data_IF_103448202311
#
_entry.id   IF_103448202311
#
_cell.length_a   1.000
_cell.length_b   1.000
_cell.length_c   1.000
_cell.angle_alpha   90.00
_cell.angle_beta   90.00
_cell.angle_gamma   90.00
#
_symmetry.space_group_name_H-M   'P 1'
#
loop_
_entity.id
_entity.type
_entity.pdbx_description
1 polymer ?
#
# COMPACT_ATOMS: atom_id res chain seq x y z
N UNK A 1 -28.39 -5.15 12.83
CA UNK A 1 -27.54 -5.83 11.67
C UNK A 1 -26.22 -5.25 11.64
N UNK A 2 -25.44 -6.09 12.12
CA UNK A 2 -24.04 -6.11 13.01
C UNK A 2 -23.29 -5.75 11.68
N UNK A 3 -22.63 -4.98 11.20
CA UNK A 3 -21.52 -4.56 10.16
C UNK A 3 -20.55 -5.79 10.68
N UNK A 4 -20.08 -7.08 9.77
CA UNK A 4 -18.78 -7.70 10.02
C UNK A 4 -18.14 -6.25 9.87
N UNK A 5 -17.69 -5.55 10.95
CA UNK A 5 -16.54 -5.03 10.81
C UNK A 5 -14.83 -5.93 10.30
N UNK A 6 -14.57 -5.70 9.21
CA UNK A 6 -13.33 -5.94 8.93
C UNK A 6 -12.25 -5.46 9.83
N UNK A 7 -11.88 -6.85 10.62
CA UNK A 7 -10.81 -6.89 11.69
C UNK A 7 -9.20 -6.32 11.39
N UNK A 8 -9.25 -6.15 10.30
CA UNK A 8 -8.18 -5.42 9.78
C UNK A 8 -7.92 -4.59 9.37
N UNK A 9 -6.65 -3.27 9.49
CA UNK A 9 -6.68 -2.33 8.70
C UNK A 9 -5.44 -2.39 7.76
N UNK A 10 -5.54 -1.81 6.69
CA UNK A 10 -3.86 -2.21 5.79
C UNK A 10 -3.41 -0.32 5.89
N UNK A 11 -2.36 -0.08 6.76
CA UNK A 11 -1.55 1.63 6.76
C UNK A 11 -0.79 1.60 6.32
N UNK A 12 -0.57 2.67 5.68
CA UNK A 12 0.97 2.88 4.78
C UNK A 12 1.88 3.94 5.78
N UNK A 13 3.37 3.68 6.10
CA UNK A 13 3.80 4.71 6.19
C UNK A 13 4.86 4.91 5.57
N UNK A 14 4.68 6.33 4.54
CA UNK A 14 5.00 7.06 3.80
C UNK A 14 6.22 7.97 4.36
N UNK A 15 7.70 7.41 3.30
CA UNK A 15 8.74 8.45 3.94
C UNK A 15 9.35 8.56 2.60
N UNK A 16 10.29 10.07 2.37
CA UNK A 16 10.68 9.98 1.12
C UNK A 16 11.93 8.92 0.81
N UNK A 17 12.36 7.85 1.79
CA UNK A 17 13.37 6.81 1.70
C UNK A 17 12.44 5.41 1.51
N UNK A 18 11.75 5.30 2.53
CA UNK A 18 11.13 4.17 3.01
C UNK A 18 9.92 4.01 3.18
N UNK A 19 8.84 3.21 2.12
CA UNK A 19 7.63 2.68 2.82
C UNK A 19 7.53 1.53 3.28
N UNK A 20 6.51 1.74 4.19
CA UNK A 20 6.28 0.64 5.22
C UNK A 20 4.45 0.54 5.28
N UNK A 21 4.74 -0.79 4.87
CA UNK A 21 3.18 -1.22 5.02
C UNK A 21 2.78 -2.00 6.36
N UNK A 22 1.66 -1.76 7.30
CA UNK A 22 1.64 -2.48 8.35
C UNK A 22 -0.10 -2.83 8.56
N UNK A 23 -0.23 -4.14 8.76
CA UNK A 23 -1.91 -4.25 9.30
C UNK A 23 -2.01 -3.85 10.79
N UNK A 24 -3.09 -3.61 10.77
CA UNK A 24 -3.16 -3.39 12.02
C UNK A 24 -4.87 -3.84 12.77
N UNK A 25 -4.88 -4.75 13.88
CA UNK A 25 -6.00 -5.26 14.17
C UNK A 25 -7.14 -3.87 14.91
N UNK A 26 -8.24 -3.50 14.12
CA UNK A 26 -8.73 -2.67 14.66
C UNK A 26 -9.71 -2.83 16.25
N UNK A 27 -9.78 -3.99 16.96
CA UNK A 27 -10.31 -4.51 18.19
C UNK A 27 -9.23 -3.79 19.09
N UNK A 28 -7.77 -4.21 18.79
CA UNK A 28 -6.77 -4.29 19.34
C UNK A 28 -6.02 -2.81 18.99
N UNK A 29 -5.74 -2.34 18.38
CA UNK A 29 -5.22 -1.44 17.57
C UNK A 29 -3.84 -2.39 17.50
N UNK A 30 -3.21 -3.52 17.77
CA UNK A 30 -1.89 -3.92 17.49
C UNK A 30 -1.74 -4.60 16.22
N UNK A 31 -0.25 -4.44 15.69
CA UNK A 31 -0.20 -4.86 14.38
C UNK A 31 0.33 -6.25 14.31
N UNK A 32 -0.65 -6.51 13.75
CA UNK A 32 -0.62 -8.28 13.42
C UNK A 32 0.70 -8.70 12.28
N UNK A 33 0.63 -7.54 11.36
CA UNK A 33 1.67 -7.76 10.11
C UNK A 33 2.42 -6.78 9.88
N UNK A 34 3.68 -6.57 9.24
CA UNK A 34 4.21 -5.69 8.45
C UNK A 34 5.07 -5.78 7.60
N UNK A 35 5.80 -5.44 6.91
CA UNK A 35 6.57 -5.38 5.80
C UNK A 35 6.65 -3.94 5.20
N UNK A 36 8.56 -3.55 5.04
CA UNK A 36 9.10 -3.18 5.06
C UNK A 36 10.31 -2.76 3.59
N UNK A 37 10.28 -1.53 3.07
CA UNK A 37 11.80 -1.30 1.96
C UNK A 37 12.59 -1.32 2.96
N UNK A 38 13.05 -1.33 4.65
CA UNK A 38 14.04 -1.32 5.05
C UNK A 38 14.63 -2.75 5.23
N UNK A 39 14.02 -3.79 5.13
CA UNK A 39 14.07 -5.26 5.39
C UNK A 39 15.16 -5.62 4.74
N UNK A 40 16.08 -6.78 5.43
CA UNK A 40 17.51 -6.75 5.09
C UNK A 40 17.65 -6.73 3.18
N UNK A 41 16.67 -8.01 2.13
CA UNK A 41 16.68 -8.04 0.66
C UNK A 41 16.53 -6.69 0.04
N UNK A 42 16.16 -5.61 0.71
CA UNK A 42 16.08 -4.66 -0.02
C UNK A 42 17.43 -3.50 0.04
N UNK A 43 18.32 -3.74 1.36
CA UNK A 43 19.24 -3.13 1.58
C UNK A 43 20.13 -2.64 1.05
N UNK A 44 20.57 -4.13 -0.25
CA UNK A 44 21.88 -3.87 -1.30
C UNK A 44 21.17 -2.69 -2.21
N UNK A 45 20.11 -2.75 -2.88
CA UNK A 45 19.59 -1.73 -3.65
C UNK A 45 19.03 -0.23 -3.07
N UNK A 46 18.78 -0.44 -1.75
CA UNK A 46 18.57 0.76 -1.19
C UNK A 46 20.17 1.82 -1.05
N UNK A 47 21.00 1.20 -0.27
CA UNK A 47 22.43 1.56 0.01
C UNK A 47 22.83 1.94 -1.40
N UNK A 48 22.83 1.49 -3.15
CA UNK A 48 22.98 1.94 -4.06
C UNK A 48 22.86 3.05 -4.58
N UNK A 49 21.59 3.31 -4.14
CA UNK A 49 20.65 4.53 -4.72
C UNK A 49 21.36 5.43 -3.29
N UNK A 50 20.96 5.20 -2.81
CA UNK A 50 21.98 6.30 -1.44
C UNK A 50 22.87 6.86 -1.36
N UNK A 51 23.81 5.91 -1.91
CA UNK A 51 25.23 6.22 -2.31
C UNK A 51 25.65 6.96 -3.08
N UNK A 52 24.70 7.14 -4.39
CA UNK A 52 25.30 8.19 -5.38
C UNK A 52 25.00 9.43 -5.32
N UNK A 53 25.86 10.13 -5.90
CA UNK A 53 25.70 11.54 -5.80
C UNK A 53 25.81 12.28 -7.77
N UNK A 54 25.03 12.90 -7.98
CA UNK A 54 24.17 13.87 -7.06
C UNK A 54 23.14 12.90 -6.44
N UNK A 55 22.73 13.20 -5.36
CA UNK A 55 21.84 12.16 -4.77
C UNK A 55 20.18 12.58 -5.24
N UNK A 56 19.67 11.49 -5.90
CA UNK A 56 18.59 11.39 -6.44
C UNK A 56 17.37 12.53 -6.19
N UNK A 57 16.94 13.74 -6.48
CA UNK A 57 15.97 14.30 -5.80
C UNK A 57 14.42 13.20 -6.08
N UNK A 58 14.50 12.33 -6.90
CA UNK A 58 13.55 11.66 -7.07
C UNK A 58 13.25 10.52 -5.86
N UNK A 59 12.60 9.90 -5.08
CA UNK A 59 12.56 8.94 -3.77
C UNK A 59 12.93 7.83 -4.14
N UNK A 60 13.66 7.36 -2.74
CA UNK A 60 14.54 6.11 -2.68
C UNK A 60 13.65 4.84 -3.56
N UNK A 61 12.17 4.75 -3.17
CA UNK A 61 11.27 3.54 -3.49
C UNK A 61 10.81 4.38 -4.82
N UNK A 62 10.43 3.55 -5.22
CA UNK A 62 9.44 3.27 -7.11
C UNK A 62 8.16 1.98 -6.64
N UNK A 63 7.53 2.29 -7.78
CA UNK A 63 6.46 1.36 -7.72
C UNK A 63 6.81 -0.13 -7.88
N UNK A 64 8.20 -0.38 -8.33
CA UNK A 64 8.45 -2.10 -8.11
C UNK A 64 8.80 -2.25 -6.86
N UNK A 65 9.22 -1.64 -5.96
CA UNK A 65 9.67 -1.39 -4.69
C UNK A 65 8.07 -1.71 -3.75
N UNK A 66 7.60 -0.78 -3.72
CA UNK A 66 6.07 -1.31 -3.41
C UNK A 66 5.54 -2.00 -3.82
N UNK A 67 5.23 -2.67 -5.21
CA UNK A 67 4.61 -3.93 -5.24
C UNK A 67 5.41 -4.78 -4.26
N UNK A 68 6.91 -5.58 -4.12
CA UNK A 68 8.06 -6.10 -3.10
C UNK A 68 7.14 -6.27 -1.92
N UNK A 69 7.28 -5.19 -1.34
CA UNK A 69 6.50 -4.94 -0.24
C UNK A 69 5.17 -5.92 -0.11
N UNK A 70 4.61 -5.31 -1.19
CA UNK A 70 3.38 -5.79 -0.76
C UNK A 70 2.77 -7.32 -0.97
N UNK A 71 3.32 -8.07 -1.99
CA UNK A 71 3.74 -9.35 -2.29
C UNK A 71 4.45 -9.73 -0.75
N UNK A 72 5.62 -9.05 0.12
CA UNK A 72 5.66 -10.09 1.38
C UNK A 72 4.73 -9.61 2.47
N UNK A 73 4.30 -8.80 2.39
CA UNK A 73 2.81 -8.76 3.34
C UNK A 73 1.86 -9.14 2.97
N UNK A 74 1.74 -9.68 1.74
CA UNK A 74 0.53 -10.55 1.14
C UNK A 74 0.89 -12.27 2.13
N UNK A 75 2.27 -12.57 1.59
CA UNK A 75 2.72 -14.00 2.08
C UNK A 75 2.11 -13.22 3.76
N UNK A 76 2.99 -12.77 4.44
CA UNK A 76 3.05 -12.86 6.13
C UNK A 76 1.85 -12.70 6.25
N UNK A 77 0.23 -12.20 5.82
CA UNK A 77 -1.27 -12.20 5.99
C UNK A 77 -1.54 -13.72 5.87
N UNK A 78 -1.04 -14.07 5.12
CA UNK A 78 -1.84 -15.77 4.78
C UNK A 78 -1.01 -16.48 5.81
N UNK A 79 0.20 -16.66 5.95
CA UNK A 79 0.47 -17.07 7.07
C UNK A 79 0.21 -17.11 8.27
N UNK A 80 -0.62 -15.61 8.57
CA UNK A 80 -0.70 -15.83 9.85
C UNK A 80 -2.84 -16.05 9.93
N UNK A 81 -3.08 -16.15 8.99
CA UNK A 81 -4.44 -16.71 8.41
C UNK A 81 -5.44 -15.21 8.08
N UNK A 82 -4.83 -14.47 7.95
CA UNK A 82 -6.17 -13.37 7.41
C UNK A 82 -5.94 -12.80 5.94
N UNK A 83 -7.34 -13.32 5.62
CA UNK A 83 -7.49 -13.21 4.26
C UNK A 83 -8.30 -12.28 3.47
N UNK A 84 -8.34 -11.00 4.30
CA UNK A 84 -8.84 -9.77 3.96
C UNK A 84 -8.11 -8.68 5.09
N UNK A 85 -8.26 -7.46 4.66
CA UNK A 85 -8.02 -6.17 4.64
C UNK A 85 -8.30 -4.92 4.65
N UNK A 86 -9.05 -4.07 4.98
CA UNK A 86 -9.31 -2.67 4.51
C UNK A 86 -8.26 -1.39 4.36
N UNK A 87 -8.44 -1.07 3.22
CA UNK A 87 -7.51 0.72 3.29
C UNK A 87 -8.27 1.53 4.04
N UNK A 88 -7.59 2.31 4.45
CA UNK A 88 -8.33 3.79 4.95
C UNK A 88 -8.92 4.68 3.63
N UNK A 89 -9.88 5.04 3.33
CA UNK A 89 -9.92 5.38 1.63
C UNK A 89 -9.60 6.96 1.85
N UNK A 90 -9.85 7.79 3.35
CA UNK A 90 -9.37 9.12 3.57
C UNK A 90 -8.32 9.39 3.94
N UNK A 91 -7.40 8.53 4.05
CA UNK A 91 -5.75 8.44 4.95
C UNK A 91 -5.68 8.66 3.22
N UNK A 92 -5.97 7.44 2.31
CA UNK A 92 -5.08 7.59 1.35
C UNK A 92 -5.64 8.87 0.27
N UNK A 93 -6.95 9.39 -0.32
CA UNK A 93 -6.65 10.19 -1.14
C UNK A 93 -6.36 11.50 -0.63
N UNK A 94 -6.47 11.84 0.74
CA UNK A 94 -5.66 12.59 1.29
C UNK A 94 -3.98 12.42 0.39
N UNK A 95 -3.68 11.38 0.40
CA UNK A 95 -1.94 11.56 0.08
C UNK A 95 -2.24 12.36 -1.51
N UNK A 96 -0.85 13.27 -1.71
CA UNK A 96 -0.55 13.13 -3.11
C UNK A 96 -0.72 12.33 -4.29
N UNK A 97 -0.95 13.02 -5.58
CA UNK A 97 -1.43 11.88 -6.54
C UNK A 97 -0.26 10.93 -7.42
N UNK A 98 1.43 11.76 -6.91
CA UNK A 98 2.03 10.72 -7.14
C UNK A 98 2.24 9.86 -6.14
N UNK A 99 1.97 9.74 -5.46
CA UNK A 99 2.32 8.60 -4.07
C UNK A 99 1.23 7.62 -4.15
N UNK A 100 0.12 8.10 -4.23
CA UNK A 100 -1.33 7.01 -5.17
C UNK A 100 -0.40 6.04 -5.84
N UNK A 101 -0.12 6.72 -6.99
CA UNK A 101 0.11 5.86 -8.65
C UNK A 101 1.28 4.85 -7.86
N UNK A 102 2.33 5.33 -7.04
CA UNK A 102 3.36 4.84 -6.52
C UNK A 102 2.96 3.65 -5.37
N UNK A 103 1.53 3.72 -4.86
CA UNK A 103 1.54 2.84 -3.86
C UNK A 103 0.69 1.59 -4.72
N UNK A 104 -0.16 2.44 -5.67
CA UNK A 104 -1.46 1.16 -6.25
C UNK A 104 -0.53 -0.34 -6.47
N UNK A 105 0.49 -0.54 -6.99
CA UNK A 105 1.34 -1.76 -7.71
C UNK A 105 1.26 -2.39 -5.63
N UNK A 106 1.03 -2.07 -5.01
CA UNK A 106 1.38 -2.70 -3.45
C UNK A 106 -0.21 -3.30 -3.22
N UNK A 107 -0.80 -2.83 -3.24
CA UNK A 107 -2.74 -3.14 -3.33
C UNK A 107 -2.32 -4.25 -4.30
N UNK A 108 -2.26 -4.02 -5.61
CA UNK A 108 -2.27 -5.58 -6.54
C UNK A 108 -1.63 -6.59 -6.16
N UNK A 109 -0.05 -6.20 -5.76
CA UNK A 109 0.76 -7.66 -4.88
C UNK A 109 -0.12 -8.08 -4.04
N UNK A 110 -0.50 -7.44 -2.94
CA UNK A 110 -1.15 -8.11 -2.06
C UNK A 110 -2.59 -8.83 -2.09
N UNK A 111 -3.23 -8.15 -2.86
CA UNK A 111 -4.63 -9.07 -4.13
C UNK A 111 -3.95 -10.45 -4.87
N UNK A 112 -2.88 -10.48 -5.39
CA UNK A 112 -2.12 -11.54 -6.37
C UNK A 112 -1.73 -12.64 -5.38
N UNK A 113 -1.57 -12.20 -4.00
CA UNK A 113 -0.97 -13.28 -3.07
C UNK A 113 -1.78 -13.93 -2.83
N UNK A 114 -3.04 -13.65 -2.51
CA UNK A 114 -4.26 -14.17 -2.52
C UNK A 114 -5.27 -13.37 -1.17
N UNK A 115 -5.11 -12.61 -0.82
CA UNK A 115 -5.29 -11.40 0.44
C UNK A 115 -6.35 -10.68 -0.48
N UNK A 116 -7.77 -10.11 0.12
CA UNK A 116 -8.49 -9.25 -0.23
C UNK A 116 -8.33 -7.61 0.41
N UNK A 117 -8.04 -7.08 -0.66
CA UNK A 117 -7.93 -5.50 -0.52
C UNK A 117 -9.13 -5.24 -0.79
N UNK A 118 -9.97 -4.81 0.98
CA UNK A 118 -11.35 -3.30 0.44
C UNK A 118 -10.68 -2.04 0.17
N UNK A 119 -11.72 -1.05 -0.23
CA UNK A 119 -11.24 0.18 -0.54
C UNK A 119 -10.09 0.33 -1.85
N UNK A 120 -9.56 -0.62 -2.46
CA UNK A 120 -8.17 -0.12 -3.13
C UNK A 120 -8.82 0.32 -4.90
N UNK A 121 -10.28 -0.43 -4.76
CA UNK A 121 -10.65 0.24 -6.70
C UNK A 121 -11.10 1.18 -5.94
N UNK A 122 -11.34 2.30 -5.13
CA UNK A 122 -11.86 3.40 -5.41
C UNK A 122 -10.75 4.52 -5.17
N UNK A 123 -9.65 3.69 -5.16
CA UNK A 123 -8.35 4.99 -5.39
C UNK A 123 -7.96 5.10 -7.17
N UNK A 124 -8.78 4.57 -7.92
CA UNK A 124 -8.98 5.01 -9.28
C UNK A 124 -9.59 6.27 -9.76
N UNK A 125 -10.29 6.49 -8.99
CA UNK A 125 -11.29 7.70 -9.28
C UNK A 125 -10.69 8.86 -10.13
N UNK A 126 -9.69 9.13 -10.08
CA UNK A 126 -8.93 10.10 -10.59
C UNK A 126 -8.25 10.51 -12.27
N UNK A 127 -9.74 10.25 -12.75
CA UNK A 127 -9.21 9.57 -14.36
C UNK A 127 -10.53 9.25 -15.11
N UNK A 128 -11.48 10.68 -15.86
CA UNK A 128 -12.80 10.05 -16.16
C UNK A 128 -13.69 10.26 -15.31
N UNK A 129 -14.46 11.98 -14.95
CA UNK A 129 -15.70 11.82 -14.84
C UNK A 129 -15.90 11.71 -16.17
N UNK A 130 -16.94 10.70 -16.05
CA UNK A 130 -17.63 10.25 -17.11
C UNK A 130 -19.13 11.51 -17.60
N UNK A 131 -18.37 12.41 -18.16
CA UNK A 131 -19.54 13.14 -19.02
C UNK A 131 -20.33 12.64 -19.56
N UNK A 132 -21.78 12.75 -18.47
CA UNK A 132 -23.19 12.11 -18.76
C UNK A 132 -23.53 13.56 -19.53
N UNK A 133 -23.13 13.54 -20.76
CA UNK A 133 -24.07 14.37 -21.75
C UNK A 133 -25.63 14.16 -21.60
N UNK A 134 -26.04 14.45 -20.53
CA UNK A 134 -27.56 14.69 -21.03
C UNK A 134 -27.88 15.65 -21.90
N UNK A 135 -28.32 15.36 -22.88
CA UNK A 135 -29.13 16.72 -23.56
C UNK A 135 -30.18 16.09 -24.08
N UNK A 136 -31.38 16.90 -23.47
CA UNK A 136 -33.17 17.01 -23.81
C UNK A 136 -33.36 17.17 -25.31
#
# INVERSE_FOLDING_TARGET
MSMTRNQHLLCLVLSCRKITAQVTDSATSSIVAMASSSEQEFLAHNRAKLARFPRTRHGVWDAKVASRVGEKLGFRLIEIGVSSVEIDLDEELARPIRHRQMVRPLFDSVRRAGVSVGGADKLGGIGFASRQSGVV
#
